data_IF_471268517124
#
_entry.id   IF_471268517124
#
_cell.length_a   1.000
_cell.length_b   1.000
_cell.length_c   1.000
_cell.angle_alpha   90.00
_cell.angle_beta   90.00
_cell.angle_gamma   90.00
#
_symmetry.space_group_name_H-M   'P 1'
#
loop_
_entity.id
_entity.type
_entity.pdbx_description
1 polymer ?
#
# COMPACT_ATOMS: atom_id res chain seq x y z
N UNK A 1 -20.88 17.67 -5.96
CA UNK A 1 -20.05 16.70 -6.19
C UNK A 1 -21.27 15.20 -5.91
N UNK A 2 -21.07 14.33 -6.80
CA UNK A 2 -21.64 13.57 -6.59
C UNK A 2 -21.39 12.55 -4.97
N UNK A 3 -22.08 12.02 -4.02
CA UNK A 3 -21.65 11.44 -3.18
C UNK A 3 -20.27 10.54 -2.97
N UNK A 4 -21.21 9.50 -4.56
CA UNK A 4 -20.46 8.21 -4.94
C UNK A 4 -18.63 8.71 -5.65
N UNK A 5 -18.67 9.97 -5.81
CA UNK A 5 -17.57 10.82 -6.17
C UNK A 5 -16.75 11.01 -5.55
N UNK A 6 -17.39 11.57 -4.14
CA UNK A 6 -16.09 11.71 -2.39
C UNK A 6 -16.30 10.19 -1.79
N UNK A 7 -17.32 9.44 -2.18
CA UNK A 7 -16.38 7.75 -1.81
C UNK A 7 -15.24 7.23 -2.32
N UNK A 8 -15.86 7.54 -3.68
CA UNK A 8 -14.36 6.50 -4.50
C UNK A 8 -13.27 7.85 -4.37
N UNK A 9 -13.40 8.98 -4.34
CA UNK A 9 -12.22 9.93 -4.08
C UNK A 9 -11.39 9.24 -2.30
N UNK A 10 -12.48 8.89 -1.30
CA UNK A 10 -11.93 8.22 -0.09
C UNK A 10 -11.27 6.98 -0.60
N UNK A 11 -11.89 6.05 -1.28
CA UNK A 11 -11.54 4.66 -1.57
C UNK A 11 -10.23 4.64 -2.25
N UNK A 12 -9.84 5.65 -3.24
CA UNK A 12 -8.73 5.88 -4.03
C UNK A 12 -7.54 7.18 -3.84
N UNK A 13 -7.64 7.02 -2.73
CA UNK A 13 -6.84 8.38 -1.91
C UNK A 13 -6.67 9.65 -2.71
N UNK A 14 -7.38 9.89 -3.55
CA UNK A 14 -7.72 10.58 -4.62
C UNK A 14 -6.21 11.95 -4.48
N UNK A 15 -4.87 12.32 -5.73
CA UNK A 15 -3.80 12.65 -5.12
C UNK A 15 -4.72 14.29 -5.39
N UNK A 16 -3.96 15.14 -3.83
CA UNK A 16 -4.20 15.92 -3.38
C UNK A 16 -5.01 16.56 -2.24
N UNK A 17 -5.52 15.97 -1.15
CA UNK A 17 -6.20 15.82 0.07
C UNK A 17 -5.75 14.99 0.93
N UNK A 18 -5.33 15.65 1.85
CA UNK A 18 -4.59 14.39 3.10
C UNK A 18 -5.72 14.27 4.10
N UNK A 19 -5.69 12.77 4.78
CA UNK A 19 -6.40 12.27 5.40
C UNK A 19 -7.51 13.04 6.35
N UNK A 20 -6.88 13.94 7.47
CA UNK A 20 -7.27 14.58 7.81
C UNK A 20 -8.69 15.71 7.00
N UNK A 21 -7.85 16.15 5.49
CA UNK A 21 -8.92 17.09 5.03
C UNK A 21 -10.42 16.38 4.68
N UNK A 22 -9.94 14.85 4.54
CA UNK A 22 -11.10 14.23 4.22
C UNK A 22 -11.80 14.03 4.58
N UNK A 23 -11.84 13.50 6.12
CA UNK A 23 -12.60 13.74 7.21
C UNK A 23 -13.91 14.99 7.43
N UNK A 24 -12.77 16.13 7.21
CA UNK A 24 -13.46 17.68 7.85
C UNK A 24 -14.49 17.75 6.33
N UNK A 25 -14.15 17.29 5.61
CA UNK A 25 -15.16 17.28 4.23
C UNK A 25 -16.36 16.43 4.24
N UNK A 26 -16.05 15.34 4.77
CA UNK A 26 -17.29 14.47 5.22
C UNK A 26 -18.31 14.47 6.26
N UNK A 27 -17.53 15.39 7.52
CA UNK A 27 -18.00 16.15 8.31
C UNK A 27 -19.38 17.19 7.97
N UNK A 28 -18.75 17.87 6.82
CA UNK A 28 -19.64 19.00 6.36
C UNK A 28 -20.94 17.97 5.52
N UNK A 29 -20.57 16.92 4.62
CA UNK A 29 -21.40 16.33 4.18
C UNK A 29 -22.38 16.33 5.06
N UNK A 30 -22.54 15.17 5.94
CA UNK A 30 -23.11 14.83 6.93
C UNK A 30 -24.00 16.12 7.60
N UNK A 31 -23.20 16.83 7.81
CA UNK A 31 -24.37 18.50 8.30
C UNK A 31 -24.94 18.96 7.27
N UNK A 32 -24.23 19.10 6.20
CA UNK A 32 -25.57 19.11 4.68
C UNK A 32 -26.62 18.03 4.49
N UNK A 33 -26.45 16.65 4.73
CA UNK A 33 -27.63 15.98 4.84
C UNK A 33 -28.71 16.04 5.55
N UNK A 34 -27.94 16.49 6.66
CA UNK A 34 -29.26 16.71 8.19
C UNK A 34 -29.68 18.01 7.84
N UNK A 35 -29.41 19.35 7.02
CA UNK A 35 -30.22 20.38 6.72
C UNK A 35 -30.80 20.13 5.94
N UNK A 36 -30.76 19.21 4.66
CA UNK A 36 -31.60 18.73 3.33
C UNK A 36 -32.66 18.10 4.01
N UNK A 37 -32.48 17.16 5.25
CA UNK A 37 -33.82 16.54 5.37
C UNK A 37 -34.44 17.13 6.33
N UNK A 38 -33.90 18.41 7.28
CA UNK A 38 -34.95 19.28 7.79
C UNK A 38 -35.66 19.89 7.09
N UNK A 39 -35.37 20.36 5.87
CA UNK A 39 -35.90 21.35 4.43
C UNK A 39 -36.93 20.39 3.79
N UNK A 40 -36.87 19.14 3.67
CA UNK A 40 -37.91 17.96 3.29
C UNK A 40 -36.88 17.99 2.26
N UNK A 41 -35.60 18.36 1.35
CA UNK A 41 -35.31 18.00 0.52
C UNK A 41 -34.95 16.67 -0.02
N UNK A 42 -35.18 15.78 0.93
CA UNK A 42 -34.74 14.76 1.15
C UNK A 42 -35.74 13.74 1.72
N UNK A 43 -36.16 12.35 1.05
CA UNK A 43 -36.64 11.58 2.15
C UNK A 43 -35.77 10.85 2.98
N UNK A 44 -36.56 10.15 3.86
CA UNK A 44 -36.21 9.48 5.23
C UNK A 44 -35.33 8.89 4.61
N UNK A 45 -35.46 7.87 3.52
CA UNK A 45 -34.76 6.39 2.98
C UNK A 45 -33.05 6.88 2.83
N UNK A 46 -33.40 7.87 1.78
CA UNK A 46 -32.86 8.39 0.81
C UNK A 46 -31.48 9.18 1.98
N UNK A 47 -32.09 9.56 2.80
CA UNK A 47 -30.98 10.40 4.44
C UNK A 47 -30.27 9.17 4.93
N UNK A 48 -31.40 8.54 5.29
CA UNK A 48 -30.67 7.49 6.02
C UNK A 48 -29.51 6.56 5.29
N UNK A 49 -29.61 6.30 3.89
CA UNK A 49 -29.13 5.42 2.99
C UNK A 49 -27.16 6.14 2.86
N UNK A 50 -27.67 7.36 2.80
CA UNK A 50 -26.45 8.42 2.88
C UNK A 50 -25.75 9.12 4.08
N UNK A 51 -26.48 9.26 4.76
CA UNK A 51 -25.69 9.50 5.98
C UNK A 51 -25.11 7.95 6.45
N UNK A 52 -25.53 6.86 6.18
CA UNK A 52 -24.67 5.96 6.94
C UNK A 52 -23.64 4.93 5.73
N UNK A 53 -23.48 5.46 4.72
CA UNK A 53 -22.45 5.81 3.72
C UNK A 53 -21.36 6.84 4.28
N UNK A 54 -22.10 8.24 4.51
CA UNK A 54 -20.87 8.83 4.80
C UNK A 54 -19.92 8.71 6.51
N UNK A 55 -20.99 7.92 7.30
CA UNK A 55 -20.44 7.64 8.57
C UNK A 55 -19.24 6.33 8.57
N UNK A 56 -19.69 5.34 7.74
CA UNK A 56 -18.85 4.41 7.02
C UNK A 56 -17.73 5.38 7.01
N UNK A 57 -17.58 6.04 5.80
CA UNK A 57 -16.36 6.61 5.54
C UNK A 57 -15.50 7.00 6.09
N UNK A 58 -16.12 8.09 6.90
CA UNK A 58 -15.54 8.85 8.22
C UNK A 58 -14.87 7.29 9.24
N UNK A 59 -15.62 6.65 9.64
CA UNK A 59 -14.91 5.62 10.49
C UNK A 59 -13.96 4.90 9.78
N UNK A 60 -13.60 4.63 8.68
CA UNK A 60 -12.58 3.78 7.93
C UNK A 60 -11.23 4.81 7.91
N UNK A 61 -11.29 5.99 7.18
CA UNK A 61 -10.25 7.30 7.58
C UNK A 61 -9.64 7.18 8.63
N UNK A 62 -10.67 7.60 9.92
CA UNK A 62 -10.27 8.12 11.52
C UNK A 62 -9.51 6.56 11.76
N UNK A 63 -10.02 5.71 11.50
CA UNK A 63 -9.24 4.25 11.52
C UNK A 63 -7.89 4.29 11.39
N UNK A 64 -7.95 4.26 9.91
CA UNK A 64 -6.41 4.90 9.30
C UNK A 64 -5.77 5.77 9.89
N UNK A 65 -5.82 6.89 10.22
CA UNK A 65 -4.94 7.70 10.93
C UNK A 65 -4.69 7.15 12.21
N UNK A 66 -5.31 6.66 12.90
CA UNK A 66 -5.08 5.96 14.33
C UNK A 66 -4.13 5.21 14.26
N UNK A 67 -4.61 4.11 13.03
CA UNK A 67 -3.26 2.64 12.63
C UNK A 67 -1.78 3.88 12.28
N UNK A 68 -1.95 4.98 11.59
CA UNK A 68 -1.23 5.53 10.96
C UNK A 68 -0.19 6.26 12.07
N UNK A 69 -0.69 6.49 13.32
CA UNK A 69 -0.50 7.45 14.61
C UNK A 69 0.05 6.38 15.32
N UNK A 70 -0.46 5.06 15.60
CA UNK A 70 0.30 4.30 16.21
C UNK A 70 1.33 3.77 15.95
N UNK A 71 1.17 3.34 14.58
CA UNK A 71 2.58 3.06 13.84
C UNK A 71 3.38 4.26 13.58
N UNK A 72 3.42 5.26 13.97
CA UNK A 72 4.45 6.33 14.08
C UNK A 72 4.92 6.60 15.62
N UNK A 73 3.74 6.46 16.41
CA UNK A 73 4.27 6.42 17.43
C UNK A 73 5.30 5.46 17.97
N UNK A 74 5.24 3.98 17.95
CA UNK A 74 5.60 2.79 18.13
C UNK A 74 6.94 2.60 17.44
N UNK A 75 7.16 3.05 16.02
CA UNK A 75 8.16 2.81 14.83
C UNK A 75 8.92 4.34 15.11
N UNK A 76 8.07 5.56 14.91
CA UNK A 76 8.96 6.59 14.53
C UNK A 76 8.54 6.79 12.90
N UNK A 77 8.64 8.50 12.79
CA UNK A 77 8.51 8.34 11.35
C UNK A 77 9.54 8.12 10.28
N UNK A 78 9.95 6.65 10.28
CA UNK A 78 11.14 6.43 10.13
C UNK A 78 11.27 5.19 8.61
N UNK A 79 9.80 5.60 8.19
CA UNK A 79 9.59 4.49 6.84
C UNK A 79 10.74 5.57 5.34
N UNK A 80 10.28 6.69 5.74
CA UNK A 80 10.87 7.29 3.96
C UNK A 80 12.45 7.74 3.84
N UNK A 81 12.91 7.50 5.60
CA UNK A 81 14.18 7.96 5.12
C UNK A 81 15.18 6.50 5.45
N UNK A 82 14.42 5.58 5.82
CA UNK A 82 14.98 4.17 5.96
C UNK A 82 14.61 3.96 4.39
N UNK A 83 13.45 3.78 3.61
CA UNK A 83 12.88 3.46 2.22
C UNK A 83 14.16 4.37 1.42
N UNK A 84 14.31 5.62 1.39
CA UNK A 84 15.15 6.17 1.03
C UNK A 84 16.99 5.44 1.22
N UNK A 85 17.28 4.98 2.50
CA UNK A 85 18.41 4.85 2.44
C UNK A 85 18.84 2.94 1.93
N UNK A 86 17.42 2.55 2.01
CA UNK A 86 17.59 0.67 1.21
C UNK A 86 17.88 1.43 -0.02
N UNK A 87 16.95 2.34 -0.84
CA UNK A 87 17.32 2.26 -2.39
C UNK A 87 18.54 3.15 -2.71
N UNK A 88 19.31 3.64 -2.16
CA UNK A 88 20.50 4.50 -2.22
C UNK A 88 21.32 3.73 -1.98
N UNK A 89 21.54 2.41 -1.01
CA UNK A 89 22.51 1.60 -0.50
C UNK A 89 22.46 0.03 -1.82
N UNK A 90 21.12 0.04 -1.80
CA UNK A 90 20.59 -1.71 -2.47
C UNK A 90 20.09 -1.16 -3.87
N UNK A 91 21.17 -2.18 -4.78
CA UNK A 91 20.71 -2.21 -6.59
C UNK A 91 20.01 -3.01 -6.76
N UNK A 92 18.72 -2.92 -8.16
CA UNK A 92 17.84 -4.06 -8.41
C UNK A 92 18.92 -5.11 -8.49
N UNK A 93 19.83 -5.20 -9.70
CA UNK A 93 20.82 -6.23 -9.95
C UNK A 93 20.89 -7.45 -8.89
N UNK A 94 21.40 -6.59 -7.75
CA UNK A 94 21.86 -7.46 -6.76
C UNK A 94 20.81 -7.74 -5.77
N UNK A 95 19.17 -7.65 -5.48
CA UNK A 95 17.74 -8.14 -5.50
C UNK A 95 17.99 -9.00 -6.24
N UNK A 96 18.03 -9.02 -7.51
CA UNK A 96 17.36 -9.97 -8.39
C UNK A 96 17.83 -11.40 -8.56
N UNK A 97 19.72 -11.03 -8.55
CA UNK A 97 20.36 -12.35 -8.61
C UNK A 97 20.74 -13.31 -7.01
N UNK A 98 19.89 -12.30 -6.31
CA UNK A 98 19.22 -13.53 -4.72
C UNK A 98 18.65 -14.33 -5.25
N UNK A 99 17.46 -14.19 -6.24
CA UNK A 99 16.26 -15.20 -6.47
C UNK A 99 16.50 -16.08 -7.57
N UNK A 100 17.08 -15.26 -8.71
CA UNK A 100 17.43 -15.66 -10.23
C UNK A 100 18.94 -15.87 -10.48
N UNK A 101 19.13 -16.57 -11.62
CA UNK A 101 20.13 -16.48 -12.60
C UNK A 101 20.17 -15.26 -13.25
N UNK A 102 21.12 -14.46 -13.35
CA UNK A 102 21.24 -12.68 -14.07
C UNK A 102 22.65 -13.27 -14.92
N UNK A 103 22.02 -12.96 -16.70
CA UNK A 103 22.98 -12.54 -17.62
C UNK A 103 23.12 -11.22 -18.31
N UNK A 104 24.07 -11.52 -17.70
CA UNK A 104 24.87 -9.64 -18.86
C UNK A 104 25.41 -9.78 -20.04
N UNK A 105 25.17 -8.81 -20.66
CA UNK A 105 25.58 -8.53 -21.92
C UNK A 105 25.23 -7.55 -22.60
N UNK A 106 26.88 -7.48 -23.17
CA UNK A 106 27.03 -5.47 -23.34
C UNK A 106 26.56 -4.45 -22.23
N UNK A 107 25.52 -3.59 -22.19
CA UNK A 107 25.25 -2.57 -21.69
C UNK A 107 23.08 -3.49 -21.04
N UNK A 108 22.67 -4.56 -21.63
CA UNK A 108 21.69 -5.47 -21.31
C UNK A 108 21.70 -6.32 -19.72
N UNK A 109 21.02 -6.02 -18.99
CA UNK A 109 20.76 -7.25 -18.09
C UNK A 109 19.85 -7.83 -18.11
N UNK A 110 19.67 -9.02 -18.20
CA UNK A 110 18.45 -10.40 -17.95
C UNK A 110 18.25 -11.10 -17.46
N UNK A 111 17.13 -11.87 -17.36
CA UNK A 111 17.27 -12.79 -15.88
C UNK A 111 16.60 -14.25 -16.51
N UNK A 112 17.13 -15.00 -15.84
CA UNK A 112 15.54 -16.01 -15.76
C UNK A 112 14.95 -16.80 -14.74
N UNK A 113 13.74 -16.02 -14.96
CA UNK A 113 12.85 -15.65 -14.18
C UNK A 113 12.30 -17.40 -13.07
N UNK A 114 12.20 -17.66 -11.72
CA UNK A 114 11.87 -18.35 -11.47
C UNK A 114 10.17 -19.11 -11.49
N UNK A 115 9.44 -17.85 -11.55
CA UNK A 115 7.93 -18.08 -11.05
C UNK A 115 7.41 -18.57 -11.55
N UNK A 116 7.34 -18.66 -13.26
CA UNK A 116 6.39 -18.78 -13.77
C UNK A 116 7.19 -20.88 -15.02
N UNK A 117 7.70 -21.12 -14.21
CA UNK A 117 8.30 -22.20 -14.60
C UNK A 117 10.20 -22.20 -15.13
N UNK A 118 10.91 -23.06 -15.28
CA UNK A 118 12.11 -23.03 -15.85
C UNK A 118 12.62 -22.81 -17.03
N UNK A 119 13.00 -21.57 -17.24
CA UNK A 119 13.12 -21.49 -18.76
C UNK A 119 14.10 -21.63 -19.70
N UNK A 120 14.45 -21.76 -21.07
CA UNK A 120 15.70 -22.06 -21.53
C UNK A 120 15.92 -20.89 -22.00
N UNK A 121 15.59 -19.56 -21.70
CA UNK A 121 16.03 -18.54 -22.43
C UNK A 121 15.77 -17.61 -20.98
N UNK A 122 16.73 -16.86 -20.89
CA UNK A 122 15.71 -15.58 -19.81
C UNK A 122 14.79 -14.98 -20.45
N UNK A 123 13.70 -14.70 -19.49
CA UNK A 123 12.48 -14.07 -20.02
C UNK A 123 12.13 -12.69 -19.11
N UNK A 124 13.11 -12.31 -18.37
CA UNK A 124 12.99 -11.32 -17.45
C UNK A 124 14.09 -10.33 -17.18
N UNK A 125 14.15 -8.92 -17.72
CA UNK A 125 14.67 -8.09 -17.59
C UNK A 125 15.37 -6.93 -16.89
N UNK A 126 16.36 -6.59 -16.57
CA UNK A 126 16.95 -5.21 -15.15
C UNK A 126 17.25 -3.90 -15.88
N UNK A 127 16.42 -3.23 -16.08
CA UNK A 127 16.68 -1.49 -16.28
C UNK A 127 17.19 -1.18 -14.96
N UNK A 128 18.40 -0.94 -15.33
CA UNK A 128 19.93 -0.27 -14.07
C UNK A 128 19.67 1.08 -14.29
N UNK A 129 19.05 2.01 -15.15
CA UNK A 129 18.82 3.41 -14.55
C UNK A 129 17.45 3.88 -14.54
N UNK A 130 16.80 2.74 -14.26
CA UNK A 130 15.53 2.87 -13.70
C UNK A 130 15.14 2.20 -11.91
N UNK A 131 16.06 1.59 -11.81
CA UNK A 131 16.21 0.84 -10.53
C UNK A 131 14.95 -0.67 -10.49
N UNK A 132 14.84 -1.01 -11.96
CA UNK A 132 13.51 -1.93 -12.18
C UNK A 132 13.83 -3.35 -12.82
N UNK A 133 12.76 -4.18 -12.54
CA UNK A 133 13.45 -5.29 -13.13
C UNK A 133 11.82 -5.90 -13.39
N UNK A 134 11.86 -6.66 -14.56
CA UNK A 134 10.03 -7.07 -15.53
C UNK A 134 10.71 -8.21 -15.83
N UNK A 135 9.60 -8.62 -15.35
CA UNK A 135 9.66 -10.44 -16.29
C UNK A 135 8.48 -10.31 -17.27
N UNK A 136 9.08 -10.64 -18.87
CA UNK A 136 7.51 -10.73 -19.70
C UNK A 136 6.81 -12.02 -19.56
N UNK A 137 7.34 -12.92 -19.10
CA UNK A 137 6.31 -14.21 -19.17
C UNK A 137 5.60 -14.54 -18.07
N UNK A 138 5.60 -13.31 -16.94
CA UNK A 138 4.90 -13.40 -15.96
C UNK A 138 4.36 -12.02 -15.62
N UNK A 139 4.40 -11.33 -16.44
CA UNK A 139 3.90 -9.93 -16.89
C UNK A 139 3.90 -8.95 -14.76
N UNK A 140 5.06 -9.32 -14.52
CA UNK A 140 5.15 -9.11 -13.18
C UNK A 140 7.17 -8.61 -12.69
N UNK A 141 6.53 -7.59 -12.45
CA UNK A 141 8.16 -7.00 -11.84
C UNK A 141 7.95 -5.73 -11.36
N UNK A 142 9.08 -4.76 -10.77
CA UNK A 142 8.85 -3.68 -10.33
C UNK A 142 9.97 -3.42 -9.77
N UNK A 143 10.40 -2.57 -8.13
CA UNK A 143 11.39 -2.21 -8.00
C UNK A 143 12.14 -2.97 -6.61
N UNK A 144 12.56 -2.48 -5.82
CA UNK A 144 13.63 -3.51 -5.01
C UNK A 144 12.65 -4.55 -4.19
N UNK A 145 11.45 -3.81 -3.39
CA UNK A 145 10.45 -4.34 -2.67
C UNK A 145 9.65 -5.40 -3.70
N UNK A 146 9.05 -4.77 -4.75
CA UNK A 146 8.76 -5.45 -5.54
C UNK A 146 8.97 -6.70 -5.84
N UNK A 147 9.81 -7.23 -6.19
CA UNK A 147 10.75 -8.05 -6.02
C UNK A 147 10.72 -8.85 -5.00
N UNK A 148 11.59 -8.50 -4.05
CA UNK A 148 11.30 -9.42 -2.72
C UNK A 148 9.96 -9.73 -2.17
N UNK A 149 8.94 -8.91 -2.66
CA UNK A 149 7.50 -9.02 -1.94
C UNK A 149 6.88 -10.25 -3.11
N UNK A 150 7.14 -10.49 -4.32
CA UNK A 150 6.75 -11.17 -5.66
C UNK A 150 7.67 -12.29 -5.34
N UNK A 151 8.90 -12.87 -4.67
CA UNK A 151 10.05 -13.85 -4.59
C UNK A 151 9.61 -14.67 -3.24
N UNK A 152 9.16 -13.91 -2.27
CA UNK A 152 9.33 -14.10 -0.84
C UNK A 152 7.66 -14.30 -0.64
N UNK A 153 6.57 -13.98 -0.99
CA UNK A 153 5.48 -13.68 -0.77
C UNK A 153 5.05 -13.14 0.53
N UNK A 154 5.54 -11.75 0.96
CA UNK A 154 5.48 -11.12 2.08
C UNK A 154 4.89 -9.65 1.56
N UNK A 155 4.56 -9.23 2.66
CA UNK A 155 4.05 -7.53 2.36
C UNK A 155 5.09 -6.61 2.65
N UNK A 156 4.81 -5.47 1.78
CA UNK A 156 5.70 -4.36 1.79
C UNK A 156 6.19 -3.77 3.07
N UNK A 157 5.94 -4.18 4.36
CA UNK A 157 6.03 -3.77 5.53
C UNK A 157 7.27 -5.02 5.76
N UNK A 158 7.12 -6.37 5.69
CA UNK A 158 7.94 -6.96 5.45
C UNK A 158 9.45 -7.26 4.97
N UNK A 159 9.08 -6.68 3.94
CA UNK A 159 10.01 -7.12 2.85
C UNK A 159 11.25 -5.40 2.61
N UNK A 160 10.52 -4.45 3.58
CA UNK A 160 11.13 -3.15 3.85
C UNK A 160 11.75 -3.78 4.91
N UNK A 161 11.37 -4.63 6.46
CA UNK A 161 12.58 -5.01 7.06
C UNK A 161 13.62 -5.90 7.14
N UNK A 162 13.29 -6.74 6.05
CA UNK A 162 14.04 -7.74 5.55
C UNK A 162 15.51 -6.86 4.78
N UNK A 163 14.96 -6.09 3.50
CA UNK A 163 16.18 -5.26 3.27
C UNK A 163 16.48 -4.28 4.09
N UNK A 164 16.07 -3.18 5.14
CA UNK A 164 16.99 -2.86 5.94
C UNK A 164 17.94 -3.67 6.54
N UNK A 165 17.58 -4.74 7.33
CA UNK A 165 18.33 -5.54 8.51
C UNK A 165 19.30 -6.42 7.28
N UNK A 166 19.35 -6.35 5.76
CA UNK A 166 20.44 -6.67 4.68
C UNK A 166 21.44 -5.56 5.18
N UNK A 167 20.88 -4.22 5.57
CA UNK A 167 22.15 -3.47 5.04
C UNK A 167 22.34 -2.82 6.84
N UNK A 168 21.97 -3.62 7.89
CA UNK A 168 22.68 -3.64 9.33
C UNK A 168 21.90 -2.20 10.01
N UNK A 169 20.48 -1.97 9.07
CA UNK A 169 19.67 -1.28 9.99
C UNK A 169 18.55 -2.07 10.95
N UNK A 170 19.02 -1.93 12.28
CA UNK A 170 18.14 -2.61 12.69
C UNK A 170 16.56 -2.06 13.08
N UNK A 171 15.76 -2.35 12.24
CA UNK A 171 14.11 -2.23 12.30
C UNK A 171 13.39 -3.00 13.05
N UNK A 172 12.37 -3.01 13.81
CA UNK A 172 11.37 -3.97 14.12
C UNK A 172 10.48 -4.44 13.57
N UNK A 173 10.42 -6.16 12.83
CA UNK A 173 9.84 -6.65 12.22
C UNK A 173 8.12 -5.55 12.07
N UNK A 174 8.08 -4.87 11.24
CA UNK A 174 6.55 -4.54 11.02
C UNK A 174 5.86 -5.45 10.53
N UNK A 175 4.89 -6.58 11.99
CA UNK A 175 4.42 -7.69 11.70
C UNK A 175 3.21 -7.26 10.25
N UNK A 176 2.96 -8.03 9.66
CA UNK A 176 1.76 -8.99 10.10
C UNK A 176 2.03 -10.83 9.74
N UNK A 177 1.95 -11.03 10.86
CA UNK A 177 2.09 -12.56 10.35
C UNK A 177 0.36 -13.03 10.27
N UNK A 178 1.17 -13.53 8.56
CA UNK A 178 -0.42 -13.46 7.59
C UNK A 178 -1.99 -14.02 7.86
N UNK A 179 -2.57 -12.97 8.15
CA UNK A 179 -3.76 -12.79 7.86
C UNK A 179 -4.29 -11.49 7.99
N UNK A 180 -4.81 -11.47 6.86
CA UNK A 180 -6.18 -10.03 6.61
C UNK A 180 -7.22 -10.66 7.60
N UNK A 181 -7.14 -9.80 9.00
CA UNK A 181 -8.23 -10.11 9.67
C UNK A 181 -9.00 -9.33 8.99
N UNK A 182 -10.02 -9.34 8.28
CA UNK A 182 -11.60 -8.84 8.06
C UNK A 182 -12.54 -8.64 8.99
N UNK A 183 -12.11 -7.53 9.56
CA UNK A 183 -12.62 -6.68 10.78
C UNK A 183 -13.66 -7.52 11.20
N UNK A 184 -13.97 -8.48 11.93
CA UNK A 184 -15.50 -8.47 12.37
C UNK A 184 -15.26 -7.68 13.48
N UNK A 185 -16.09 -6.64 13.35
CA UNK A 185 -16.81 -5.80 14.55
C UNK A 185 -17.51 -6.63 15.28
N UNK A 186 -17.40 -6.95 16.51
CA UNK A 186 -18.08 -7.82 17.60
C UNK A 186 -17.43 -8.18 18.80
N UNK A 187 -17.41 -8.00 20.01
CA UNK A 187 -17.74 -9.17 21.43
C UNK A 187 -16.81 -8.02 22.16
N UNK A 188 -17.81 -7.10 23.18
CA UNK A 188 -16.95 -6.82 24.33
C UNK A 188 -17.25 -7.97 25.14
N UNK A 189 -16.06 -8.16 25.97
CA UNK A 189 -16.08 -8.91 27.11
C UNK A 189 -15.45 -8.26 28.24
N UNK A 190 -15.44 -7.57 29.07
CA UNK A 190 -16.46 -7.70 30.33
C UNK A 190 -17.31 -6.87 30.92
#
# INVERSE_FOLDING_TARGET
MELETLYNAVKENYRGYTTPDLVCALQWEKFFLANLKECGELTEETYHHEISLTEQAIKDIEGEIKRRRYIEKRFGNTDREIIHTIKDRIKIEDVVAWYCEVTVYRKNWSYKCNRHGRDKHPSGKIYIDQQTAWCFGCNAGGDIFDIVQLYENIDLPSAIHKLATHIGIDTKPLVPDGKYVSYEMGGEEE
#
